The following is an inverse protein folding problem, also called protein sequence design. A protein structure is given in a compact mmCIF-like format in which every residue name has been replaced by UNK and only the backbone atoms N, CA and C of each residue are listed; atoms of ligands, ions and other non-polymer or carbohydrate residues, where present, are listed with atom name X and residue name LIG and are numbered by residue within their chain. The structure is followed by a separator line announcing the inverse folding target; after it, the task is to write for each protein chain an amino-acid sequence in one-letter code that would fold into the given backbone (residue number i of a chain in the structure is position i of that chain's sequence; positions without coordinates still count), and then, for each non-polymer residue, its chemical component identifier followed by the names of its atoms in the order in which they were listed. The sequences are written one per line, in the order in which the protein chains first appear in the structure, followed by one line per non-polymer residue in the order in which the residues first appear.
data_IF_178918614444
#
_entry.id   IF_178918614444
#
_cell.length_a   1.000
_cell.length_b   1.000
_cell.length_c   1.000
_cell.angle_alpha   90.00
_cell.angle_beta   90.00
_cell.angle_gamma   90.00
#
_symmetry.space_group_name_H-M   'P 1'
#
loop_
_entity.id
_entity.type
_entity.pdbx_description
1 polymer ?
#
# COMPACT_ATOMS: atom_id res chain seq x y z
N UNK A 1 -0.01 -6.68 12.48
CA UNK A 1 0.70 -6.77 13.59
C UNK A 1 1.88 -7.32 13.86
N UNK A 2 1.92 -8.52 13.48
CA UNK A 2 3.30 -9.90 13.96
C UNK A 2 4.11 -9.11 12.78
N UNK A 3 3.98 -8.46 11.63
CA UNK A 3 5.46 -8.58 10.90
C UNK A 3 5.48 -6.81 11.10
N UNK A 4 4.84 -6.40 11.41
CA UNK A 4 5.14 -4.79 12.07
C UNK A 4 6.18 -4.83 13.25
N UNK A 5 6.07 -6.02 14.18
CA UNK A 5 6.68 -6.35 15.46
C UNK A 5 7.87 -6.91 14.96
N UNK A 6 7.72 -7.72 14.23
CA UNK A 6 9.17 -8.33 13.61
C UNK A 6 10.33 -7.30 12.75
N UNK A 7 9.55 -6.23 11.57
CA UNK A 7 10.38 -5.49 11.49
C UNK A 7 11.04 -4.38 12.96
N UNK A 8 10.56 -4.19 13.67
CA UNK A 8 10.87 -3.54 14.71
C UNK A 8 12.28 -3.73 15.49
N UNK A 9 11.95 -5.13 15.20
CA UNK A 9 13.58 -5.88 15.87
C UNK A 9 14.56 -5.84 15.16
N UNK A 10 14.98 -5.46 13.97
CA UNK A 10 15.92 -4.79 13.24
C UNK A 10 15.94 -3.46 12.92
N UNK A 11 15.17 -2.76 13.53
CA UNK A 11 14.97 -1.07 12.77
C UNK A 11 16.12 -0.20 13.13
N UNK A 12 17.01 -0.50 14.37
CA UNK A 12 18.16 0.03 14.53
C UNK A 12 19.21 -0.50 13.80
N UNK A 13 19.75 -1.42 13.20
CA UNK A 13 20.55 -2.20 12.51
C UNK A 13 20.80 -1.98 10.96
N UNK A 14 19.22 -1.23 10.25
CA UNK A 14 19.27 -1.70 8.82
C UNK A 14 18.93 -0.23 7.99
N UNK A 15 19.43 -0.58 7.17
CA UNK A 15 19.53 0.58 5.84
C UNK A 15 17.95 1.40 6.33
N UNK A 16 18.29 2.66 5.68
CA UNK A 16 17.34 3.40 5.88
C UNK A 16 15.82 3.14 5.14
N UNK A 17 15.93 2.04 3.22
CA UNK A 17 14.93 1.49 3.11
C UNK A 17 14.02 0.80 3.78
N UNK A 18 14.89 -0.24 4.82
CA UNK A 18 14.06 -0.99 5.84
C UNK A 18 13.05 -0.35 6.64
N UNK A 19 13.77 1.22 7.33
CA UNK A 19 12.97 1.56 8.17
C UNK A 19 11.80 2.33 7.67
N UNK A 20 12.01 3.09 6.37
CA UNK A 20 11.28 3.76 5.71
C UNK A 20 9.91 2.51 5.51
N UNK A 21 9.89 1.43 5.34
CA UNK A 21 8.82 0.30 5.44
C UNK A 21 8.51 -0.09 6.53
N UNK A 22 9.39 -0.23 7.85
CA UNK A 22 9.10 -0.75 9.29
C UNK A 22 7.94 0.70 9.51
N UNK A 23 8.20 1.83 9.08
CA UNK A 23 7.22 2.98 9.32
C UNK A 23 6.10 2.60 8.59
N UNK A 24 5.80 2.42 7.47
CA UNK A 24 4.76 1.81 6.19
C UNK A 24 3.96 1.04 7.09
N UNK A 25 4.49 -0.15 7.65
CA UNK A 25 3.57 -1.03 8.30
C UNK A 25 2.88 -0.76 9.70
N UNK A 26 4.04 0.34 10.50
CA UNK A 26 3.31 0.68 11.51
C UNK A 26 2.04 1.61 11.33
N UNK A 27 2.10 2.54 10.25
CA UNK A 27 0.81 3.96 9.85
C UNK A 27 -0.02 2.30 8.93
N UNK A 28 0.15 1.71 8.37
CA UNK A 28 -0.95 0.34 8.33
C UNK A 28 -1.95 -0.01 9.60
N UNK A 29 -1.10 -0.75 10.05
CA UNK A 29 -1.36 -0.95 11.64
C UNK A 29 -2.69 0.26 12.33
N UNK A 30 -1.91 1.47 12.05
CA UNK A 30 -2.61 2.50 13.01
C UNK A 30 -4.03 2.51 12.53
N UNK A 31 -3.99 2.57 11.18
CA UNK A 31 -4.75 2.66 10.26
C UNK A 31 -5.88 1.63 10.43
N UNK A 32 -5.47 0.58 10.81
CA UNK A 32 -6.68 -0.52 10.61
C UNK A 32 -6.82 -0.90 12.35
N UNK A 33 -6.15 -0.23 13.06
CA UNK A 33 -6.60 -0.07 14.59
C UNK A 33 -7.95 1.47 14.99
N UNK A 34 -7.75 2.58 14.24
CA UNK A 34 -8.07 3.61 14.11
C UNK A 34 -9.52 2.79 13.46
N UNK A 35 -9.83 2.58 12.56
CA UNK A 35 -11.12 1.85 11.89
C UNK A 35 -11.77 1.19 12.86
N UNK A 36 -11.28 0.15 13.51
CA UNK A 36 -11.71 -0.73 14.37
C UNK A 36 -12.46 0.07 15.65
N UNK A 37 -11.62 0.83 15.80
CA UNK A 37 -12.27 1.98 17.09
C UNK A 37 -13.29 2.67 16.51
N UNK A 38 -13.21 3.29 15.82
CA UNK A 38 -14.52 4.14 14.68
C UNK A 38 -15.60 2.88 14.66
N UNK A 39 -15.79 2.06 14.11
CA UNK A 39 -16.82 0.86 13.91
C UNK A 39 -17.01 0.64 15.54
N UNK A 40 -16.11 0.39 16.29
CA UNK A 40 -17.22 -0.27 17.54
C UNK A 40 -17.63 1.57 18.34
N UNK A 41 -17.81 2.31 18.02
CA UNK A 41 -18.65 3.53 18.20
C UNK A 41 -19.89 3.91 17.49
N UNK A 42 -19.84 3.02 16.14
CA UNK A 42 -20.83 2.94 15.22
C UNK A 42 -20.66 4.22 14.15
N UNK A 43 -19.51 5.08 14.12
CA UNK A 43 -19.12 5.84 12.88
C UNK A 43 -19.46 5.18 11.44
N UNK A 44 -19.20 5.93 10.30
CA UNK A 44 -18.86 5.53 9.29
C UNK A 44 -17.52 5.23 9.10
N UNK A 45 -17.08 4.39 8.49
CA UNK A 45 -15.05 4.12 8.19
C UNK A 45 -15.32 4.00 7.18
N UNK A 46 -15.34 4.48 5.81
CA UNK A 46 -15.58 5.00 4.74
C UNK A 46 -14.41 6.26 4.34
N UNK A 47 -14.48 7.25 5.50
CA UNK A 47 -13.61 8.34 5.45
C UNK A 47 -12.50 7.64 5.92
N UNK A 48 -11.88 7.20 6.72
CA UNK A 48 -10.81 6.05 7.20
C UNK A 48 -9.99 5.59 5.63
N UNK A 49 -11.07 5.31 4.68
CA UNK A 49 -10.05 4.26 3.82
C UNK A 49 -9.17 5.29 2.49
N UNK A 50 -9.77 6.51 2.76
CA UNK A 50 -8.94 8.20 2.23
C UNK A 50 -7.28 8.06 2.75
N UNK A 51 -7.60 8.01 4.06
CA UNK A 51 -6.33 7.81 4.82
C UNK A 51 -5.58 6.75 4.56
N UNK A 52 -6.31 5.70 4.32
CA UNK A 52 -5.46 3.82 3.75
C UNK A 52 -4.96 4.36 2.85
N UNK A 53 -5.76 4.54 1.51
CA UNK A 53 -5.17 4.67 -0.09
C UNK A 53 -3.81 5.76 -0.15
N UNK A 54 -4.12 7.06 0.29
CA UNK A 54 -3.29 8.16 0.21
C UNK A 54 -2.15 8.18 0.63
N UNK A 55 -2.34 7.60 2.48
CA UNK A 55 -1.09 7.31 3.37
C UNK A 55 -0.58 6.18 2.73
N UNK A 56 -0.99 5.16 1.90
CA UNK A 56 -0.03 3.84 1.75
C UNK A 56 0.90 4.03 0.63
N UNK A 57 -0.04 5.33 -0.83
CA UNK A 57 0.84 5.88 -1.59
C UNK A 57 2.17 6.68 -0.98
N UNK A 58 1.45 7.80 -0.07
CA UNK A 58 2.81 8.66 0.29
C UNK A 58 4.13 7.54 0.64
N UNK A 59 3.60 6.30 1.64
CA UNK A 59 4.94 5.66 2.57
C UNK A 59 5.65 5.09 1.16
N UNK A 60 4.52 4.25 0.39
CA UNK A 60 5.33 3.39 -0.42
C UNK A 60 6.33 4.08 -1.68
N UNK A 61 5.58 5.48 -1.95
CA UNK A 61 6.27 6.33 -2.82
C UNK A 61 7.77 6.61 -1.60
N UNK A 62 7.85 6.88 -1.19
CA UNK A 62 9.12 7.35 -0.83
C UNK A 62 10.29 5.82 0.06
N UNK A 63 9.39 4.87 -0.05
CA UNK A 63 10.06 2.98 -0.06
C UNK A 63 10.93 3.41 -1.49
N UNK A 64 10.36 3.34 -2.59
CA UNK A 64 10.29 3.40 -3.72
C UNK A 64 11.44 4.35 -4.30
N UNK A 65 11.64 5.81 -3.64
CA UNK A 65 12.41 6.50 -3.40
C UNK A 65 14.11 5.90 -3.01
N UNK A 66 14.23 5.29 -2.21
CA UNK A 66 15.49 4.65 -1.89
C UNK A 66 15.85 3.45 -2.49
N UNK A 67 14.64 2.98 -3.10
CA UNK A 67 15.12 1.48 -3.62
C UNK A 67 15.28 1.71 -5.12
N UNK A 68 15.05 2.45 -6.10
CA UNK A 68 15.10 3.14 -7.40
C UNK A 68 16.26 4.04 -7.25
N UNK A 69 17.16 3.28 -8.25
CA UNK A 69 18.58 3.89 -8.36
C UNK A 69 18.84 4.74 -9.62
N UNK A 70 17.87 5.08 -10.50
CA UNK A 70 17.90 6.04 -11.91
C UNK A 70 17.72 7.26 -11.37
N UNK A 71 18.18 8.49 -12.08
CA UNK A 71 17.50 9.94 -11.21
C UNK A 71 16.35 10.37 -11.84
N UNK A 72 15.84 9.65 -12.98
CA UNK A 72 14.49 10.13 -14.03
C UNK A 72 13.77 9.06 -13.11
N UNK A 73 13.92 7.78 -12.72
CA UNK A 73 12.76 7.50 -12.34
C UNK A 73 12.63 7.24 -10.81
N UNK A 74 13.60 8.33 -10.37
CA UNK A 74 13.25 9.18 -8.95
C UNK A 74 12.38 10.05 -9.00
N UNK A 75 12.92 11.44 -10.36
CA UNK A 75 11.89 11.86 -10.39
C UNK A 75 10.52 11.96 -10.88
N UNK A 76 10.40 10.70 -11.43
CA UNK A 76 9.06 10.12 -11.66
C UNK A 76 8.09 10.49 -10.01
N UNK A 77 8.92 9.05 -9.74
CA UNK A 77 8.16 9.14 -8.30
C UNK A 77 7.73 10.72 -7.42
N UNK A 78 9.17 11.62 -7.18
CA UNK A 78 8.85 13.05 -6.37
C UNK A 78 7.84 14.00 -7.49
N UNK A 79 7.39 13.81 -8.53
CA UNK A 79 6.81 14.39 -9.35
C UNK A 79 5.16 13.86 -8.85
N UNK A 80 4.79 12.60 -8.87
CA UNK A 80 3.50 11.56 -8.57
C UNK A 80 3.31 11.83 -7.67
N UNK A 81 4.65 12.12 -5.68
CA UNK A 81 4.37 12.18 -4.83
C UNK A 81 3.65 13.31 -4.36
N UNK A 82 3.91 14.56 -5.30
CA UNK A 82 3.12 15.87 -4.73
C UNK A 82 1.82 15.86 -6.15
N UNK A 83 2.21 15.93 -6.57
CA UNK A 83 1.00 15.85 -7.80
C UNK A 83 -0.36 14.93 -7.75
N UNK A 84 -0.39 13.62 -7.23
CA UNK A 84 -1.41 12.52 -6.76
C UNK A 84 -1.65 13.15 -5.87
N UNK A 85 -1.85 13.47 -4.63
CA UNK A 85 -2.20 14.08 -3.28
C UNK A 85 -3.09 15.55 -3.67
N UNK A 86 -2.28 16.47 -4.79
CA UNK A 86 -2.62 17.43 -5.32
C UNK A 86 -3.95 17.75 -5.73
N UNK A 87 -4.32 16.40 -6.59
CA UNK A 87 -5.12 16.39 -7.59
C UNK A 87 -6.54 15.63 -6.41
N UNK A 88 -6.37 15.20 -5.59
CA UNK A 88 -7.08 14.62 -4.44
C UNK A 88 -7.85 15.74 -3.89
N UNK A 89 -6.75 16.67 -3.27
CA UNK A 89 -7.23 17.77 -2.72
C UNK A 89 -8.48 18.31 -3.41
N UNK A 90 -8.25 18.89 -4.66
CA UNK A 90 -8.51 19.62 -5.25
C UNK A 90 -10.02 18.68 -5.75
N UNK A 91 -10.10 17.38 -6.17
CA UNK A 91 -11.27 16.69 -5.86
C UNK A 91 -11.99 16.38 -4.65
N UNK A 92 -11.83 16.79 -3.55
CA UNK A 92 -12.38 16.09 -2.91
C UNK A 92 -12.86 17.61 -2.15
N UNK A 93 -12.25 18.65 -2.86
CA UNK A 93 -12.84 20.06 -2.60
C UNK A 93 -14.51 20.54 -3.53
N UNK A 94 -13.78 19.82 -4.99
CA UNK A 94 -15.11 20.47 -5.63
C UNK A 94 -16.38 18.54 -5.63
N UNK A 95 -16.19 18.01 -4.64
CA UNK A 95 -17.27 17.08 -5.10
C UNK A 95 -16.77 16.18 -3.65
N UNK A 96 -17.33 16.91 -2.13
CA UNK A 96 -16.79 16.55 -0.57
C UNK A 96 -17.79 15.51 -0.83
N UNK A 97 -19.16 14.76 -1.08
CA UNK A 97 -19.72 13.45 -1.29
C UNK A 97 -18.81 12.51 -0.73
N UNK A 98 -17.97 12.73 -2.11
CA UNK A 98 -16.74 11.00 -2.37
C UNK A 98 -16.07 11.03 -1.23
N UNK A 99 -15.98 11.91 -0.15
CA UNK A 99 -15.65 11.55 1.22
C UNK A 99 -16.10 10.51 1.82
N UNK A 100 -17.31 9.77 1.61
CA UNK A 100 -17.82 9.69 2.50
C UNK A 100 -18.35 8.06 1.50
N UNK A 101 -17.81 7.72 0.31
CA UNK A 101 -17.53 6.52 -0.43
C UNK A 101 -16.37 6.39 -0.99
N UNK A 102 -16.41 5.22 -1.83
CA UNK A 102 -14.90 4.86 -2.60
C UNK A 102 -14.47 5.51 -3.55
N UNK A 103 -13.42 6.23 -3.52
CA UNK A 103 -13.26 7.07 -4.49
C UNK A 103 -12.29 6.42 -5.35
N UNK A 104 -13.45 6.08 -6.76
CA UNK A 104 -12.26 5.25 -7.59
C UNK A 104 -11.12 5.88 -8.52
N UNK A 105 -11.41 7.11 -8.44
CA UNK A 105 -9.98 7.77 -8.78
C UNK A 105 -8.72 7.97 -8.11
N UNK A 106 -9.22 7.69 -6.81
CA UNK A 106 -8.11 7.90 -5.46
C UNK A 106 -7.75 6.83 -5.63
N UNK A 107 -8.22 5.62 -5.78
CA UNK A 107 -7.94 3.97 -5.40
C UNK A 107 -7.18 3.88 -6.42
N UNK A 108 -7.49 4.35 -8.18
CA UNK A 108 -6.71 4.00 -9.61
C UNK A 108 -5.37 4.30 -9.63
N UNK A 109 -5.52 6.18 -8.88
CA UNK A 109 -4.27 7.25 -9.33
C UNK A 109 -3.10 6.38 -8.39
N UNK A 110 -3.59 6.41 -7.27
CA UNK A 110 -2.64 5.77 -6.35
C UNK A 110 -1.95 4.15 -6.39
N UNK A 111 -2.68 3.76 -6.59
CA UNK A 111 -2.24 2.15 -7.03
C UNK A 111 -1.65 1.88 -7.99
N UNK A 112 -1.85 2.40 -9.39
CA UNK A 112 -1.46 2.59 -10.67
C UNK A 112 0.03 3.09 -10.55
N UNK A 113 0.05 4.24 -9.96
CA UNK A 113 1.53 4.67 -9.28
C UNK A 113 3.01 3.43 -9.04
N UNK A 114 1.86 2.99 -7.66
CA UNK A 114 3.22 2.27 -6.80
C UNK A 114 2.87 1.03 -7.62
N UNK A 115 2.20 0.12 -8.39
CA UNK A 115 2.11 -0.87 -9.35
C UNK A 115 3.43 -0.48 -10.41
N UNK A 116 3.41 0.76 -11.16
CA UNK A 116 4.23 1.40 -12.16
C UNK A 116 5.56 1.20 -11.62
N UNK A 117 5.97 1.90 -10.63
CA UNK A 117 7.33 1.92 -9.85
C UNK A 117 7.96 0.64 -9.37
N UNK A 118 7.02 -0.47 -8.63
CA UNK A 118 7.22 -1.76 -8.39
C UNK A 118 8.08 -2.44 -9.85
N UNK A 119 6.74 -2.19 -10.72
CA UNK A 119 7.04 -2.99 -12.19
C UNK A 119 8.80 -2.30 -12.52
N UNK A 120 9.13 -0.98 -12.51
CA UNK A 120 10.54 -0.15 -12.74
C UNK A 120 11.23 -1.16 -11.79
N UNK A 121 11.20 -1.26 -10.76
CA UNK A 121 11.77 -1.77 -9.48
C UNK A 121 12.61 -3.47 -10.11
N UNK A 122 11.45 -3.99 -10.65
CA UNK A 122 12.08 -5.69 -10.95
C UNK A 122 12.87 -5.75 -11.78
N UNK A 123 12.39 -4.56 -12.97
CA UNK A 123 13.61 -4.36 -14.44
C UNK A 123 14.80 -4.12 -13.55
N UNK A 124 15.15 -3.37 -13.11
CA UNK A 124 16.37 -2.83 -12.29
C UNK A 124 17.48 -3.97 -11.59
N UNK A 125 16.48 -4.97 -10.68
CA UNK A 125 16.82 -6.19 -10.64
C UNK A 125 17.14 -6.71 -11.45
N UNK A 126 16.93 -6.55 -12.65
CA UNK A 126 18.20 -7.68 -13.72
C UNK A 126 19.16 -7.60 -13.44
N UNK A 127 19.57 -6.31 -13.50
CA UNK A 127 21.05 -5.63 -13.22
C UNK A 127 21.78 -5.91 -12.34
N UNK A 128 20.65 -5.64 -11.09
CA UNK A 128 21.70 -5.20 -9.73
C UNK A 128 21.03 -6.42 -8.79
N UNK A 129 21.64 -6.45 -7.57
CA UNK A 129 21.27 -6.79 -6.15
C UNK A 129 19.58 -7.14 -5.87
N UNK A 130 19.09 -8.40 -5.42
CA UNK A 130 17.91 -8.48 -4.89
C UNK A 130 17.61 -8.23 -3.70
N UNK A 131 17.40 -7.01 -3.67
CA UNK A 131 17.14 -6.38 -2.10
C UNK A 131 15.24 -5.81 -2.33
N UNK A 132 14.58 -6.53 -0.97
CA UNK A 132 13.64 -6.43 -0.72
C UNK A 132 12.39 -7.15 -2.30
N UNK A 133 12.76 -8.04 -2.63
CA UNK A 133 12.47 -8.81 -3.65
C UNK A 133 10.90 -9.24 -3.34
N UNK A 134 10.81 -10.07 -2.25
CA UNK A 134 9.54 -10.53 -1.45
C UNK A 134 8.64 -9.68 -1.18
N UNK A 135 8.79 -8.30 -0.98
CA UNK A 135 8.57 -7.24 -0.60
C UNK A 135 7.90 -6.78 -2.23
N UNK A 136 8.63 -6.51 -2.92
CA UNK A 136 8.23 -5.90 -4.01
C UNK A 136 7.11 -6.66 -4.81
N UNK A 137 7.17 -7.91 -4.85
CA UNK A 137 6.64 -9.10 -5.12
C UNK A 137 5.12 -8.77 -4.37
N UNK A 138 4.89 -8.64 -3.01
CA UNK A 138 3.92 -9.19 -2.23
C UNK A 138 2.97 -7.59 -2.21
N UNK A 139 3.48 -6.50 -3.22
CA UNK A 139 3.57 -5.34 -2.79
C UNK A 139 2.32 -5.05 -4.31
N UNK A 140 3.22 -5.63 -5.71
CA UNK A 140 2.66 -5.57 -6.60
C UNK A 140 1.12 -6.72 -6.61
N UNK A 141 1.34 -8.09 -6.22
CA UNK A 141 0.43 -8.73 -6.18
C UNK A 141 -1.11 -8.41 -5.79
N UNK A 142 -1.01 -7.49 -4.33
CA UNK A 142 -1.61 -6.97 -3.20
C UNK A 142 -2.68 -6.25 -4.21
N UNK A 143 -1.44 -4.64 -5.05
CA UNK A 143 -2.03 -3.59 -5.31
C UNK A 143 -2.81 -4.00 -5.92
N UNK A 144 -2.35 -4.51 -7.08
CA UNK A 144 -3.09 -5.30 -8.69
C UNK A 144 -4.24 -5.50 -8.19
N UNK A 145 -4.27 -7.00 -7.81
CA UNK A 145 -5.54 -7.33 -7.39
C UNK A 145 -6.41 -6.64 -6.33
N UNK A 146 -5.89 -6.17 -5.54
CA UNK A 146 -6.93 -5.11 -4.91
C UNK A 146 -7.72 -4.10 -5.43
N UNK A 147 -6.97 -3.47 -6.31
CA UNK A 147 -7.37 -2.61 -7.27
C UNK A 147 -8.53 -3.36 -7.71
N UNK A 148 -8.54 -4.41 -8.83
CA UNK A 148 -9.69 -4.95 -9.15
C UNK A 148 -10.87 -5.31 -8.41
N UNK A 149 -10.30 -5.19 -7.18
CA UNK A 149 -11.74 -6.00 -5.96
C UNK A 149 -12.73 -4.50 -5.39
N UNK A 150 -11.59 -3.65 -5.83
CA UNK A 150 -12.22 -1.64 -5.49
C UNK A 150 -13.17 -1.44 -6.28
N UNK A 151 -12.15 -1.35 -7.73
CA UNK A 151 -13.38 -0.56 -8.75
C UNK A 151 -14.68 -0.92 -9.23
N UNK A 152 -15.15 -2.55 -8.98
CA UNK A 152 -16.59 -2.47 -9.22
C UNK A 152 -16.96 -2.98 -8.05
N UNK A 153 -16.96 -2.33 -6.65
CA UNK A 153 -18.03 -1.96 -5.65
C UNK A 153 -19.17 -1.13 -5.94
N UNK A 154 -18.94 -0.32 -6.69
CA UNK A 154 -20.26 0.94 -7.24
C UNK A 154 -20.92 0.39 -7.57
N UNK A 155 -20.79 -0.76 -8.29
CA UNK A 155 -22.05 -1.77 -9.09
C UNK A 155 -22.83 -3.05 -7.76
N UNK A 156 -22.70 -2.55 -6.60
CA UNK A 156 -23.15 -3.36 -5.56
C UNK A 156 -24.57 -3.38 -5.52
N UNK A 157 -25.27 -2.35 -6.36
CA UNK A 157 -26.86 -1.66 -6.48
C UNK A 157 -27.18 -3.01 -7.35
N UNK A 158 -26.48 -3.18 -8.54
CA UNK A 158 -26.28 -4.22 -9.50
C UNK A 158 -26.97 -5.59 -9.12
N UNK A 159 -25.67 -6.10 -8.25
CA UNK A 159 -25.45 -7.70 -8.09
C UNK A 159 -25.89 -7.91 -6.54
N UNK A 160 -26.20 -7.04 -5.41
CA UNK A 160 -26.34 -7.16 -3.91
C UNK A 160 -25.30 -7.52 -3.31
N UNK A 161 -25.27 -8.18 -2.03
CA UNK A 161 -24.43 -8.59 -1.18
C UNK A 161 -23.63 -9.27 -1.49
N UNK A 162 -24.08 -10.30 -1.64
CA UNK A 162 -23.11 -11.22 -1.98
C UNK A 162 -21.88 -11.46 -3.37
N UNK A 163 -22.11 -10.19 -3.69
CA UNK A 163 -21.08 -9.54 -4.84
C UNK A 163 -19.89 -8.90 -3.91
N UNK A 164 -20.19 -8.14 -3.19
CA UNK A 164 -19.29 -7.67 -2.18
C UNK A 164 -18.58 -8.59 -1.43
N UNK A 165 -19.27 -9.41 -0.83
CA UNK A 165 -19.11 -10.47 -0.01
C UNK A 165 -17.76 -11.48 -0.71
N UNK A 166 -18.04 -11.54 -1.93
CA UNK A 166 -17.21 -12.26 -2.47
C UNK A 166 -15.51 -11.21 -2.83
N UNK A 167 -15.54 -9.88 -3.23
CA UNK A 167 -14.87 -9.24 -3.42
C UNK A 167 -13.78 -8.64 -2.24
N UNK A 168 -14.64 -8.83 -0.79
CA UNK A 168 -14.29 -8.76 0.15
C UNK A 168 -13.23 -9.61 0.80
N UNK A 169 -13.79 -11.19 0.20
CA UNK A 169 -13.56 -12.20 0.85
C UNK A 169 -12.00 -12.18 -0.27
N UNK A 170 -11.67 -11.99 -1.47
CA UNK A 170 -10.92 -11.94 -2.86
C UNK A 170 -9.91 -10.78 -1.53
N UNK A 171 -10.00 -9.92 -1.08
CA UNK A 171 -8.94 -8.55 -1.08
C UNK A 171 -8.28 -9.52 0.13
N UNK A 172 -9.34 -10.14 1.35
CA UNK A 172 -8.51 -10.37 2.40
C UNK A 172 -7.55 -11.79 2.03
N UNK A 173 -8.17 -12.26 1.23
CA UNK A 173 -6.61 -13.50 0.53
C UNK A 173 -5.59 -12.63 0.33
N UNK A 174 -6.08 -11.82 -0.82
CA UNK A 174 -4.49 -11.09 -1.30
C UNK A 174 -3.85 -10.44 -0.19
N UNK A 175 -4.59 -9.93 1.07
CA UNK A 175 -3.86 -9.32 1.97
C UNK A 175 -2.81 -10.60 3.06
N UNK A 176 -3.54 -11.58 2.70
CA UNK A 176 -2.88 -12.54 3.33
C UNK A 176 -2.02 -13.10 2.94
N UNK A 177 -1.82 -12.95 1.82
CA UNK A 177 -0.58 -13.09 0.85
C UNK A 177 0.46 -12.41 0.45
N UNK A 178 -0.06 -11.08 0.84
CA UNK A 178 1.14 -10.10 0.91
C UNK A 178 1.33 -10.35 2.48
N UNK A 179 1.10 -10.10 3.65
CA UNK A 179 2.07 -10.57 4.68
C UNK A 179 2.45 -11.76 4.68
N UNK A 180 2.48 -12.56 3.95
CA UNK A 180 3.27 -14.02 3.98
C UNK A 180 4.52 -13.25 3.25
N UNK A 181 4.87 -13.08 2.20
CA UNK A 181 5.68 -12.22 1.44
C UNK A 181 6.21 -11.28 2.29
N UNK A 182 6.00 -10.41 2.89
CA UNK A 182 6.84 -9.24 3.90
C UNK A 182 7.04 -10.06 4.86
N UNK A 183 6.80 -11.43 5.62
CA UNK A 183 7.45 -12.29 6.72
C UNK A 183 8.36 -12.86 6.04
N UNK A 184 8.52 -13.60 4.56
CA UNK A 184 9.50 -14.26 4.31
C UNK A 184 10.22 -13.63 4.71
N UNK A 185 10.89 -12.01 3.33
CA UNK A 185 11.61 -11.12 3.41
C UNK A 185 12.30 -11.00 4.62
N UNK A 186 11.55 -10.49 5.53
CA UNK A 186 12.24 -10.32 7.24
C UNK A 186 12.90 -11.37 7.87
N UNK A 187 12.72 -13.05 7.02
CA UNK A 187 13.60 -14.07 7.92
C UNK A 187 14.76 -13.90 6.98
N UNK A 188 15.07 -13.18 5.84
CA UNK A 188 16.27 -13.29 4.82
C UNK A 188 16.94 -12.15 5.33
N UNK A 189 16.46 -11.06 5.49
CA UNK A 189 17.12 -10.20 6.30
C UNK A 189 17.58 -10.66 7.28
N UNK A 190 16.78 -10.70 8.26
CA UNK A 190 17.69 -11.55 9.55
C UNK A 190 18.53 -12.17 9.69
N UNK A 191 18.44 -13.11 8.63
CA UNK A 191 19.30 -14.29 8.50
C UNK A 191 20.92 -13.73 8.36
N UNK A 192 20.50 -12.59 7.33
CA UNK A 192 21.82 -11.94 6.16
C UNK A 192 22.38 -10.82 7.74
N UNK A 193 22.19 -10.36 8.36
CA UNK A 193 22.46 -10.03 9.61
C UNK A 193 22.98 -11.19 10.46
N UNK A 194 23.05 -12.04 10.61
CA UNK A 194 24.03 -12.84 11.22
C UNK A 194 24.91 -13.39 10.93
N UNK A 195 25.16 -13.26 9.97
CA UNK A 195 26.90 -13.90 9.16
C UNK A 195 27.45 -12.44 8.76
#
# INVERSE_FOLDING_TARGET
MLNFILFLSQFKKENKSYKIYAIYLGAMLLNEILIRVVVIYGYQNLIFSHTYFTGQFILLSLFYLQLLKENYQKKIVKFNLFFIPSILVVNFLIFPEQLHEFCMIEILLTSLAIISYSTIYFYNMLSNKKEFYLINCGILIYLFGSTVTFLPRNLHITYGKSFDTVLSTLNIVLYIVYLVFIFLEWRQIKTRSKG
#
